data_IF_670632255216
#
_entry.id   IF_670632255216
#
_cell.length_a   1.000
_cell.length_b   1.000
_cell.length_c   1.000
_cell.angle_alpha   90.00
_cell.angle_beta   90.00
_cell.angle_gamma   90.00
#
_symmetry.space_group_name_H-M   'P 1'
#
loop_
_entity.id
_entity.type
_entity.pdbx_description
1 polymer ?
#
# COMPACT_ATOMS: atom_id res chain seq x y z
N UNK A 1 52.84 -0.47 32.22
CA UNK A 1 51.41 -1.44 31.23
C UNK A 1 50.35 -2.09 31.30
N UNK A 2 49.75 -2.53 32.37
CA UNK A 2 49.28 -3.16 32.71
C UNK A 2 47.39 -2.58 32.89
N UNK A 3 48.04 -1.05 33.02
CA UNK A 3 46.55 -0.42 33.15
C UNK A 3 46.02 0.18 32.17
N UNK A 4 46.64 0.14 30.99
CA UNK A 4 46.37 1.04 29.48
C UNK A 4 46.01 -0.58 28.83
N UNK A 5 46.76 -1.77 29.26
CA UNK A 5 45.69 -2.83 28.59
C UNK A 5 44.42 -2.91 28.68
N UNK A 6 44.02 -2.83 30.16
CA UNK A 6 42.53 -2.48 30.72
C UNK A 6 41.63 -1.98 30.17
N UNK A 7 42.06 -0.49 29.89
CA UNK A 7 40.98 0.46 29.05
C UNK A 7 41.15 -0.12 27.46
N UNK A 8 42.06 -0.64 26.72
CA UNK A 8 41.69 -0.80 25.82
C UNK A 8 40.46 -2.08 25.12
N UNK A 9 40.43 -2.99 26.62
CA UNK A 9 39.63 -4.09 26.94
C UNK A 9 38.05 -3.74 26.49
N UNK A 10 37.62 -2.73 27.79
CA UNK A 10 36.57 -1.68 27.96
C UNK A 10 36.13 -0.95 26.25
N UNK A 11 36.95 -0.77 25.59
CA UNK A 11 36.29 0.10 24.16
C UNK A 11 36.02 -0.88 23.63
N UNK A 12 36.78 -2.15 23.34
CA UNK A 12 35.85 -3.40 22.34
C UNK A 12 34.69 -3.73 22.73
N UNK A 13 34.69 -3.98 24.14
CA UNK A 13 33.04 -4.68 24.50
C UNK A 13 32.16 -3.31 24.28
N UNK A 14 31.85 -1.86 24.29
CA UNK A 14 31.27 -1.34 23.82
C UNK A 14 30.54 -1.61 22.72
N UNK A 15 31.33 -2.08 21.20
CA UNK A 15 30.75 -1.72 20.32
C UNK A 15 30.40 -3.10 19.82
N UNK A 16 30.15 -3.92 20.65
CA UNK A 16 29.20 -5.47 20.23
C UNK A 16 27.69 -5.11 20.72
N UNK A 17 27.64 -4.28 21.18
CA UNK A 17 26.40 -3.55 21.71
C UNK A 17 25.19 -2.66 21.42
N UNK A 18 26.24 -2.37 20.08
CA UNK A 18 25.41 -1.55 18.66
C UNK A 18 25.09 -2.36 18.08
N UNK A 19 25.35 -3.45 17.67
CA UNK A 19 24.94 -4.61 16.52
C UNK A 19 23.76 -5.18 16.79
N UNK A 20 23.30 -5.74 17.99
CA UNK A 20 22.19 -6.13 18.34
C UNK A 20 21.29 -5.20 18.61
N UNK A 21 21.32 -4.20 18.78
CA UNK A 21 20.29 -3.23 18.83
C UNK A 21 19.79 -2.62 17.30
N UNK A 22 20.59 -2.75 16.16
CA UNK A 22 20.01 -2.78 14.64
C UNK A 22 18.99 -4.21 13.99
N UNK A 23 18.99 -5.24 15.03
CA UNK A 23 17.99 -6.22 14.82
C UNK A 23 16.36 -6.48 15.34
N UNK A 24 16.35 -5.25 15.67
CA UNK A 24 14.72 -4.95 16.56
C UNK A 24 13.99 -3.52 15.72
N UNK A 25 14.92 -3.29 14.38
CA UNK A 25 13.68 -2.59 13.78
C UNK A 25 12.60 -3.45 12.68
N UNK A 26 12.25 -4.43 13.23
CA UNK A 26 11.71 -5.04 12.25
C UNK A 26 9.99 -5.10 13.49
N UNK A 27 9.69 -4.08 14.69
CA UNK A 27 8.44 -3.71 15.14
C UNK A 27 8.63 -2.54 15.14
N UNK A 28 8.26 -1.89 13.85
CA UNK A 28 7.84 -0.56 13.42
C UNK A 28 6.29 -1.52 13.82
N UNK A 29 5.22 -1.03 15.01
CA UNK A 29 3.94 -1.16 15.18
C UNK A 29 3.33 -0.92 13.94
N UNK A 30 2.92 -2.22 13.83
CA UNK A 30 1.15 -2.08 13.09
C UNK A 30 0.51 -0.72 12.86
N UNK A 31 1.00 0.13 12.14
CA UNK A 31 0.73 1.33 11.76
C UNK A 31 -0.83 1.22 11.46
N UNK A 32 -1.89 1.56 12.37
CA UNK A 32 -2.96 1.38 11.95
C UNK A 32 -3.71 1.61 10.76
N UNK A 33 -3.38 1.05 9.94
CA UNK A 33 -3.62 1.46 8.73
C UNK A 33 -5.01 1.62 8.06
N UNK A 34 -5.13 3.32 8.36
CA UNK A 34 -7.42 3.77 8.70
C UNK A 34 -7.94 2.95 7.61
N UNK A 35 -8.93 2.53 8.32
CA UNK A 35 -10.57 2.35 6.86
C UNK A 35 -10.99 3.22 6.20
N UNK A 36 -10.15 3.46 4.79
CA UNK A 36 -10.54 3.88 4.14
C UNK A 36 -11.86 3.94 3.32
N UNK A 37 -12.43 5.18 3.19
CA UNK A 37 -14.01 4.71 2.51
C UNK A 37 -14.04 6.14 1.14
N UNK A 38 -13.23 5.58 0.33
CA UNK A 38 -13.42 5.81 -1.01
C UNK A 38 -14.54 6.24 -2.15
N UNK A 39 -15.29 6.54 -2.86
CA UNK A 39 -15.92 6.79 -4.06
C UNK A 39 -15.60 6.64 -5.10
N UNK A 40 -15.70 5.44 -5.66
CA UNK A 40 -15.25 5.15 -7.12
C UNK A 40 -16.31 5.50 -8.54
N UNK A 41 -15.71 5.71 -9.41
CA UNK A 41 -17.03 5.32 -10.03
C UNK A 41 -16.22 3.76 -11.07
N UNK A 42 -17.53 3.04 -11.13
CA UNK A 42 -17.72 1.66 -11.57
C UNK A 42 -16.45 1.55 -13.09
N UNK A 43 -16.70 2.12 -13.66
CA UNK A 43 -15.51 1.75 -14.68
C UNK A 43 -14.48 1.86 -14.31
N UNK A 44 -13.52 3.18 -13.53
CA UNK A 44 -12.58 3.03 -12.94
C UNK A 44 -12.05 2.22 -12.26
N UNK A 45 -12.40 1.43 -11.70
CA UNK A 45 -12.34 0.40 -10.84
C UNK A 45 -11.60 -0.77 -11.81
N UNK A 46 -12.42 -1.10 -13.09
CA UNK A 46 -12.05 -1.78 -14.15
C UNK A 46 -11.06 -1.52 -14.93
N UNK A 47 -10.76 -0.15 -14.95
CA UNK A 47 -9.21 0.25 -15.70
C UNK A 47 -8.13 -0.13 -14.37
N UNK A 48 -8.15 0.16 -13.23
CA UNK A 48 -7.02 0.37 -12.33
C UNK A 48 -6.95 -1.70 -11.73
N UNK A 49 -7.50 -2.53 -12.36
CA UNK A 49 -7.62 -4.10 -12.63
C UNK A 49 -6.23 -4.30 -13.75
N UNK A 50 -7.10 -3.36 -15.05
CA UNK A 50 -6.21 -3.86 -16.36
C UNK A 50 -4.86 -3.00 -16.15
N UNK A 51 -4.97 -2.05 -15.48
CA UNK A 51 -3.59 -1.44 -15.07
C UNK A 51 -2.88 -2.19 -14.20
N UNK A 52 -3.18 -2.51 -13.29
CA UNK A 52 -2.52 -3.59 -12.03
C UNK A 52 -2.25 -4.91 -12.75
N UNK A 53 -3.03 -5.22 -13.95
CA UNK A 53 -2.63 -6.69 -14.58
C UNK A 53 -1.15 -6.84 -15.28
N UNK A 54 -0.58 -5.96 -16.03
CA UNK A 54 0.17 -5.29 -16.72
C UNK A 54 1.77 -4.41 -15.79
N UNK A 55 1.42 -5.07 -14.77
CA UNK A 55 2.95 -4.56 -13.64
C UNK A 55 3.64 -5.92 -13.59
N UNK A 56 5.23 -5.42 -13.54
CA UNK A 56 6.22 -6.21 -13.32
C UNK A 56 6.18 -6.74 -11.74
N UNK A 57 6.44 -7.78 -11.23
CA UNK A 57 6.65 -7.88 -9.93
C UNK A 57 7.73 -8.74 -9.17
N UNK A 58 7.92 -8.41 -8.23
CA UNK A 58 9.10 -9.41 -7.82
C UNK A 58 8.03 -10.14 -7.04
N UNK A 59 9.14 -11.15 -6.89
CA UNK A 59 8.23 -12.80 -5.79
C UNK A 59 7.52 -12.51 -4.21
N UNK A 60 8.35 -11.20 -4.11
CA UNK A 60 8.05 -10.73 -2.52
C UNK A 60 6.85 -10.27 -2.38
N UNK A 61 6.34 -9.77 -3.71
CA UNK A 61 5.12 -8.62 -4.13
C UNK A 61 4.17 -9.71 -4.32
N UNK A 62 3.65 -10.50 -4.66
CA UNK A 62 2.97 -11.84 -4.89
C UNK A 62 1.94 -11.83 -3.72
N UNK A 63 1.93 -12.06 -2.64
CA UNK A 63 0.87 -11.69 -1.93
C UNK A 63 0.27 -10.72 -1.44
N UNK A 64 0.73 -9.91 -1.49
CA UNK A 64 0.23 -7.93 -1.36
C UNK A 64 -0.31 -8.11 -2.99
N UNK A 65 0.18 -8.40 -4.19
CA UNK A 65 -0.42 -8.29 -5.25
C UNK A 65 -1.50 -8.89 -5.38
N UNK A 66 -2.03 -9.79 -4.73
CA UNK A 66 -3.12 -10.83 -4.89
C UNK A 66 -4.16 -10.42 -3.89
N UNK A 67 -3.74 -9.63 -2.68
CA UNK A 67 -4.85 -9.32 -2.13
C UNK A 67 -5.60 -7.74 -2.56
N UNK A 68 -4.55 -6.93 -3.27
CA UNK A 68 -5.18 -5.72 -3.55
C UNK A 68 -6.45 -6.34 -5.21
N UNK A 69 -5.74 -7.31 -5.63
CA UNK A 69 -6.25 -8.09 -7.13
C UNK A 69 -7.28 -8.73 -6.61
N UNK A 70 -7.57 -9.16 -5.36
CA UNK A 70 -8.91 -10.07 -4.57
C UNK A 70 -9.59 -8.64 -4.14
N UNK A 71 -9.40 -7.56 -3.40
CA UNK A 71 -9.82 -6.66 -3.11
C UNK A 71 -10.60 -6.13 -4.27
N UNK A 72 -9.64 -5.45 -5.11
CA UNK A 72 -10.46 -4.26 -6.05
C UNK A 72 -11.59 -5.35 -7.03
N UNK A 73 -11.71 -7.16 -7.33
CA UNK A 73 -12.29 -7.99 -7.63
C UNK A 73 -13.54 -7.45 -6.83
N UNK A 74 -13.63 -7.85 -5.53
CA UNK A 74 -14.82 -7.98 -4.63
C UNK A 74 -15.67 -6.54 -4.75
N UNK A 75 -15.07 -5.28 -5.01
CA UNK A 75 -15.60 -4.33 -5.18
C UNK A 75 -16.25 -4.29 -6.40
N UNK A 76 -15.88 -5.06 -7.47
CA UNK A 76 -16.74 -4.96 -8.56
C UNK A 76 -17.91 -6.49 -8.37
N UNK A 77 -17.21 -7.22 -7.84
CA UNK A 77 -18.89 -7.73 -7.72
C UNK A 77 -19.78 -7.58 -6.61
N UNK A 78 -19.52 -6.69 -5.77
CA UNK A 78 -20.36 -5.87 -5.06
C UNK A 78 -21.01 -5.28 -5.91
N UNK A 79 -20.42 -4.17 -7.21
CA UNK A 79 -21.39 -3.49 -8.08
C UNK A 79 -21.88 -4.17 -8.48
N UNK A 80 -21.77 -5.30 -9.05
CA UNK A 80 -22.72 -6.21 -9.89
C UNK A 80 -23.80 -6.86 -8.72
N UNK A 81 -23.80 -6.79 -8.23
CA UNK A 81 -24.67 -7.42 -6.73
C UNK A 81 -25.89 -6.20 -6.74
N UNK A 82 -25.25 -5.25 -6.75
CA UNK A 82 -25.79 -3.76 -6.44
C UNK A 82 -26.87 -3.35 -7.53
N UNK A 83 -26.40 -4.15 -9.06
CA UNK A 83 -27.18 -3.48 -10.34
C UNK A 83 -26.57 -2.07 -10.53
N UNK A 84 -25.20 -2.04 -10.43
CA UNK A 84 -24.48 -0.48 -10.99
C UNK A 84 -24.00 -0.77 -12.12
N UNK A 85 -24.26 0.27 -13.15
CA UNK A 85 -23.78 0.85 -14.26
C UNK A 85 -22.03 0.82 -13.99
N UNK A 86 -21.57 1.15 -15.31
CA UNK A 86 -20.28 1.42 -15.27
C UNK A 86 -20.17 2.73 -15.15
N UNK A 87 -21.15 3.66 -15.20
CA UNK A 87 -20.70 5.00 -15.30
C UNK A 87 -21.32 5.77 -13.48
N UNK A 88 -21.61 4.48 -13.04
CA UNK A 88 -22.19 4.82 -11.45
C UNK A 88 -21.25 4.67 -10.38
N UNK A 89 -21.32 5.14 -9.25
CA UNK A 89 -20.57 5.57 -8.18
C UNK A 89 -20.95 4.61 -6.92
N UNK A 90 -19.64 3.94 -6.78
CA UNK A 90 -19.58 3.15 -5.56
C UNK A 90 -19.11 3.66 -4.30
N UNK A 91 -19.40 3.30 -3.15
CA UNK A 91 -18.49 3.73 -1.58
C UNK A 91 -18.10 2.21 -1.34
N UNK A 92 -17.25 2.42 -0.92
CA UNK A 92 -16.41 0.44 -0.37
C UNK A 92 -15.26 1.15 1.13
N UNK A 93 -15.45 0.24 1.30
CA UNK A 93 -14.58 -0.38 2.24
C UNK A 93 -13.18 -0.61 2.01
N UNK A 94 -12.06 0.20 2.04
CA UNK A 94 -10.81 0.04 1.47
C UNK A 94 -9.78 -0.06 2.54
N UNK A 95 -9.02 -1.46 3.28
CA UNK A 95 -8.13 -1.06 4.06
C UNK A 95 -6.91 -0.13 3.83
N UNK A 96 -6.59 0.65 4.88
CA UNK A 96 -5.48 0.99 4.30
C UNK A 96 -3.91 0.77 3.94
N UNK A 97 -3.48 -0.88 4.11
CA UNK A 97 -2.69 -1.20 3.97
C UNK A 97 -2.73 -1.66 2.89
N UNK A 98 -3.93 -2.18 2.04
CA UNK A 98 -4.37 -2.46 0.44
C UNK A 98 -4.47 -1.46 0.07
N UNK A 99 -5.02 0.11 0.27
CA UNK A 99 -4.89 0.96 -0.17
C UNK A 99 -3.15 1.71 -0.76
N UNK A 100 -2.50 1.38 0.42
CA UNK A 100 -0.98 1.62 0.02
C UNK A 100 -0.34 0.69 -1.20
N UNK A 101 -0.75 -0.09 -1.11
CA UNK A 101 -0.56 -1.14 -2.01
C UNK A 101 -0.74 -1.16 -3.19
N UNK A 102 -2.09 -0.50 -3.38
CA UNK A 102 -2.69 -0.18 -4.48
C UNK A 102 -1.89 0.46 -4.95
N UNK A 103 -1.79 2.48 -4.70
CA UNK A 103 -0.70 2.98 -4.64
C UNK A 103 0.39 2.55 -5.07
N UNK A 104 0.99 2.02 -4.83
CA UNK A 104 2.24 1.65 -4.71
C UNK A 104 2.68 0.67 -6.47
N UNK A 105 1.54 -0.12 -6.55
CA UNK A 105 1.65 -1.10 -7.54
C UNK A 105 1.12 -0.43 -8.92
N UNK A 106 -0.33 0.37 -8.49
CA UNK A 106 -0.47 1.41 -9.70
C UNK A 106 0.34 2.11 -10.40
N UNK A 107 1.27 2.86 -9.39
CA UNK A 107 2.39 3.69 -9.49
C UNK A 107 3.27 3.27 -10.49
N UNK A 108 3.82 1.98 -10.47
CA UNK A 108 4.74 1.15 -11.43
C UNK A 108 4.15 1.27 -12.97
N UNK A 109 3.11 1.29 -13.19
CA UNK A 109 2.43 1.20 -14.64
C UNK A 109 3.10 1.75 -15.30
N UNK A 110 2.95 1.53 -16.50
CA UNK A 110 2.93 2.42 -17.87
C UNK A 110 1.56 2.39 -18.68
N UNK A 111 0.92 3.98 -18.77
CA UNK A 111 -0.48 4.01 -18.98
C UNK A 111 -0.43 4.69 -20.33
N UNK A 112 -1.38 3.92 -21.04
CA UNK A 112 -1.88 4.68 -22.31
C UNK A 112 -2.76 5.37 -22.11
N UNK A 113 -2.11 6.90 -23.28
CA UNK A 113 -3.23 7.72 -22.95
C UNK A 113 -4.73 7.93 -22.82
N UNK A 114 -5.15 6.97 -23.29
CA UNK A 114 -7.19 6.89 -23.29
C UNK A 114 -6.81 6.47 -21.80
N UNK A 115 -6.51 5.72 -20.61
CA UNK A 115 -6.82 5.59 -19.20
C UNK A 115 -6.42 6.38 -18.24
N UNK A 116 -6.04 7.28 -18.60
CA UNK A 116 -5.23 8.45 -17.97
C UNK A 116 -5.75 9.08 -16.65
N UNK A 117 -7.27 9.51 -17.70
CA UNK A 117 -8.67 10.09 -16.57
C UNK A 117 -8.97 8.94 -15.77
N UNK A 118 -9.11 7.96 -16.07
CA UNK A 118 -10.14 7.29 -14.80
C UNK A 118 -8.37 6.87 -14.27
N UNK A 119 -6.88 6.62 -14.66
CA UNK A 119 -6.60 6.40 -13.14
C UNK A 119 -6.12 7.59 -12.45
N UNK A 120 -6.24 8.60 -12.85
CA UNK A 120 -6.64 10.12 -12.08
C UNK A 120 -6.92 9.95 -11.22
N UNK A 121 -8.32 10.06 -11.86
CA UNK A 121 -10.03 9.86 -11.09
C UNK A 121 -10.06 8.86 -9.73
N UNK A 122 -9.17 7.37 -9.76
CA UNK A 122 -9.14 6.40 -9.35
C UNK A 122 -8.25 7.07 -8.08
N UNK A 123 -6.99 7.38 -8.39
CA UNK A 123 -6.14 7.77 -7.56
C UNK A 123 -6.59 9.07 -6.63
N UNK A 124 -7.34 9.90 -6.88
CA UNK A 124 -7.85 11.09 -6.54
C UNK A 124 -8.72 10.37 -5.34
N UNK A 125 -9.48 9.42 -5.67
CA UNK A 125 -10.95 9.35 -4.61
C UNK A 125 -10.26 8.81 -3.26
N UNK A 126 -9.16 7.70 -3.76
CA UNK A 126 -8.45 7.46 -2.91
C UNK A 126 -7.50 8.37 -1.54
N UNK A 127 -7.04 9.35 -2.23
CA UNK A 127 -5.95 10.59 -1.51
C UNK A 127 -7.38 10.63 -0.72
N UNK A 128 -8.29 11.30 -1.60
CA UNK A 128 -9.40 12.28 -0.55
C UNK A 128 -9.66 11.32 0.44
N UNK A 129 -10.02 10.17 0.29
CA UNK A 129 -10.52 9.39 1.32
C UNK A 129 -9.65 9.68 2.29
N UNK A 130 -8.43 9.12 2.42
CA UNK A 130 -7.47 9.59 3.30
C UNK A 130 -7.31 11.21 4.11
N UNK A 131 -7.46 11.82 3.28
CA UNK A 131 -7.42 13.27 4.23
C UNK A 131 -9.02 13.18 5.22
N UNK A 132 -9.80 12.87 5.12
CA UNK A 132 -10.91 12.67 5.48
C UNK A 132 -11.02 12.09 6.83
N UNK A 133 -9.89 11.06 7.15
CA UNK A 133 -9.60 10.14 8.53
C UNK A 133 -8.30 10.84 8.75
N UNK A 134 -7.86 11.77 8.60
CA UNK A 134 -6.92 12.52 9.09
C UNK A 134 -7.03 13.59 9.92
N UNK A 135 -8.59 14.22 9.48
CA UNK A 135 -9.19 15.39 10.11
C UNK A 135 -10.03 15.06 11.75
N UNK A 136 -10.02 13.80 11.61
CA UNK A 136 -10.73 12.69 12.84
C UNK A 136 -9.98 12.98 13.93
#
# INVERSE_FOLDING_TARGET
MKKFAILVLFLVVAQVAVMFSQQNTQTKTAKDFPLLKPTFVVSDIYVAMQILEGIDLNGNEVDAFLEVKNTLKSFLEKAQNDKLKATDLIKVDFPGHIAQNTMTFLGRSVLKGNMAEAYKRFVDALIESSKDVKSK
#
